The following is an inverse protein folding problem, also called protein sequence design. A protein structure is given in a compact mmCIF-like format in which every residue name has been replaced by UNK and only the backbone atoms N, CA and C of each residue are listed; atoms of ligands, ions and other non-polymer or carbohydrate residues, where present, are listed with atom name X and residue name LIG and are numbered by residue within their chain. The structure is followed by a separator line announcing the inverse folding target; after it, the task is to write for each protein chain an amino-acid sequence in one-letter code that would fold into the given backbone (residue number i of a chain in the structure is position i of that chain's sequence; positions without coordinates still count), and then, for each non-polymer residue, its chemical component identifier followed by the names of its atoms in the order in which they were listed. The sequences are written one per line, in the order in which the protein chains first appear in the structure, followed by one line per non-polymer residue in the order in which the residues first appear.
data_IF_754460613215
#
_entry.id   IF_754460613215
#
_cell.length_a   1.000
_cell.length_b   1.000
_cell.length_c   1.000
_cell.angle_alpha   90.00
_cell.angle_beta   90.00
_cell.angle_gamma   90.00
#
_symmetry.space_group_name_H-M   'P 1'
#
loop_
_entity.id
_entity.type
_entity.pdbx_description
1 polymer ?
#
# COMPACT_ATOMS: atom_id res chain seq x y z
N UNK A 1 17.63 -3.60 -5.91
CA UNK A 1 17.18 -2.39 -5.16
C UNK A 1 17.08 -1.22 -5.59
N UNK A 2 16.36 -1.01 -6.15
CA UNK A 2 15.82 0.45 -6.46
C UNK A 2 15.78 1.76 -6.01
N UNK A 3 16.94 2.41 -6.74
CA UNK A 3 17.29 3.70 -5.89
C UNK A 3 17.59 4.57 -6.85
N UNK A 4 17.11 5.36 -7.56
CA UNK A 4 16.86 6.67 -8.17
C UNK A 4 15.40 6.34 -9.62
N UNK A 5 14.61 5.43 -9.47
CA UNK A 5 13.67 5.85 -10.53
C UNK A 5 12.13 6.54 -9.60
N UNK A 6 12.01 7.66 -10.80
CA UNK A 6 10.68 8.57 -10.50
C UNK A 6 9.27 7.34 -10.57
N UNK A 7 8.23 7.58 -9.70
CA UNK A 7 7.11 6.65 -10.05
C UNK A 7 6.13 7.00 -10.41
N UNK A 8 5.23 7.47 -11.14
CA UNK A 8 4.10 7.79 -11.37
C UNK A 8 3.13 7.02 -11.12
N UNK A 9 1.68 7.50 -9.74
CA UNK A 9 1.06 6.55 -9.30
C UNK A 9 -0.11 7.41 -9.71
N UNK A 10 -0.92 6.50 -10.94
CA UNK A 10 -2.05 7.07 -11.06
C UNK A 10 -3.36 6.74 -10.30
N UNK A 11 -4.06 7.75 -9.73
CA UNK A 11 -4.62 7.62 -8.91
C UNK A 11 -6.08 7.79 -9.78
N UNK A 12 -6.55 6.82 -9.96
CA UNK A 12 -8.15 6.70 -10.47
C UNK A 12 -8.67 7.16 -9.78
N UNK A 13 -9.14 8.61 -10.31
CA UNK A 13 -10.30 9.64 -9.90
C UNK A 13 -11.68 9.41 -10.13
N UNK A 14 -12.68 9.88 -8.98
CA UNK A 14 -14.02 9.88 -8.79
C UNK A 14 -14.55 8.95 -8.31
N UNK A 15 -14.56 8.59 -6.72
CA UNK A 15 -16.28 8.55 -6.43
C UNK A 15 -16.43 9.99 -5.29
N UNK A 16 -16.64 11.10 -5.51
CA UNK A 16 -16.89 12.17 -4.45
C UNK A 16 -18.27 11.41 -3.66
N UNK A 17 -18.09 11.00 -2.49
CA UNK A 17 -19.42 10.29 -1.64
C UNK A 17 -18.88 11.60 -0.42
N UNK A 18 -20.18 12.23 -0.47
CA UNK A 18 -20.42 13.42 0.64
C UNK A 18 -20.90 12.53 1.30
N UNK A 19 -19.93 12.91 2.24
CA UNK A 19 -20.48 12.72 3.91
C UNK A 19 -20.69 14.18 4.39
N UNK A 20 -21.81 14.84 4.11
CA UNK A 20 -22.67 15.66 5.38
C UNK A 20 -22.23 15.28 6.71
N UNK A 21 -21.51 17.02 6.83
CA UNK A 21 -21.44 16.88 8.23
C UNK A 21 -22.03 16.74 9.42
N UNK A 22 -22.53 15.66 10.03
CA UNK A 22 -23.77 15.65 11.36
C UNK A 22 -22.81 16.75 12.21
N UNK A 23 -23.26 17.72 12.16
CA UNK A 23 -23.56 18.89 12.94
C UNK A 23 -24.36 18.06 14.38
N UNK A 24 -23.41 17.51 15.62
CA UNK A 24 -24.53 17.52 16.77
C UNK A 24 -24.94 18.70 17.14
N UNK A 25 -25.85 18.98 17.15
CA UNK A 25 -26.78 20.40 18.01
C UNK A 25 -26.85 19.76 19.58
N UNK A 26 -26.91 20.62 20.58
CA UNK A 26 -26.87 21.39 21.63
C UNK A 26 -28.50 20.56 22.12
N UNK A 27 -28.36 20.28 23.21
CA UNK A 27 -29.08 21.13 24.30
C UNK A 27 -29.59 19.43 25.60
N UNK A 28 -29.14 20.45 26.63
CA UNK A 28 -30.01 20.57 27.83
C UNK A 28 -29.53 21.29 29.42
N UNK A 29 -29.11 22.25 29.51
CA UNK A 29 -28.94 22.70 30.74
C UNK A 29 -30.01 23.58 31.12
N UNK A 30 -30.61 23.23 32.29
CA UNK A 30 -31.49 23.92 33.53
C UNK A 30 -31.07 25.07 33.46
N UNK A 31 -31.63 26.64 34.12
CA UNK A 31 -31.34 27.81 34.27
C UNK A 31 -31.62 27.42 35.92
N UNK A 32 -30.79 27.58 36.98
CA UNK A 32 -31.28 27.83 38.17
C UNK A 32 -29.91 27.78 39.33
N UNK A 33 -29.19 29.34 39.24
CA UNK A 33 -28.25 29.02 41.23
C UNK A 33 -27.66 30.27 40.73
N UNK A 34 -27.86 31.49 40.68
CA UNK A 34 -27.07 32.78 40.91
C UNK A 34 -26.44 32.14 42.58
N UNK A 35 -25.22 32.30 42.77
CA UNK A 35 -24.87 32.74 43.96
C UNK A 35 -22.95 32.62 44.02
N UNK A 36 -22.20 33.69 43.98
CA UNK A 36 -20.99 33.77 44.46
C UNK A 36 -19.63 33.59 44.03
N UNK A 37 -18.82 34.95 43.16
CA UNK A 37 -17.62 34.65 43.07
C UNK A 37 -16.46 34.31 44.25
N UNK A 38 -15.90 33.18 43.90
CA UNK A 38 -14.32 33.31 44.74
C UNK A 38 -13.75 32.69 43.55
N UNK A 39 -12.77 33.46 43.30
CA UNK A 39 -11.45 33.74 42.83
C UNK A 39 -10.97 32.52 43.34
N UNK A 40 -11.44 31.63 42.66
CA UNK A 40 -10.49 30.25 42.97
C UNK A 40 -9.79 30.21 41.34
N UNK A 41 -8.38 30.33 41.84
CA UNK A 41 -7.43 30.17 40.39
C UNK A 41 -7.98 28.77 40.06
N UNK A 42 -9.08 28.49 38.75
CA UNK A 42 -9.08 27.36 38.25
C UNK A 42 -7.88 27.12 37.59
N UNK A 43 -7.38 25.85 38.65
CA UNK A 43 -6.05 25.04 38.03
C UNK A 43 -6.20 24.07 36.97
N UNK A 44 -5.92 24.30 36.03
CA UNK A 44 -6.45 23.72 34.36
C UNK A 44 -5.33 24.44 33.35
N UNK A 45 -5.48 23.13 32.31
CA UNK A 45 -4.63 24.63 30.84
C UNK A 45 -5.77 24.87 29.94
N UNK A 46 -5.20 26.04 29.55
CA UNK A 46 -5.66 26.53 28.51
C UNK A 46 -5.56 25.91 26.89
N UNK A 47 -6.76 25.80 25.98
CA UNK A 47 -6.04 25.20 24.76
C UNK A 47 -7.31 26.13 23.91
N UNK A 48 -6.57 27.02 22.79
CA UNK A 48 -8.09 27.35 21.61
C UNK A 48 -8.86 27.93 22.15
N UNK A 49 -8.94 28.52 23.63
CA UNK A 49 -10.15 29.12 24.07
C UNK A 49 -10.77 28.47 24.90
N UNK A 50 -10.19 27.34 24.97
CA UNK A 50 -11.27 26.52 25.91
C UNK A 50 -10.51 25.99 27.74
N UNK A 51 -10.76 25.84 28.27
CA UNK A 51 -10.33 25.58 29.77
C UNK A 51 -10.49 24.07 29.99
N UNK A 52 -9.23 23.52 30.36
CA UNK A 52 -9.38 21.90 30.44
C UNK A 52 -9.25 21.91 32.17
N UNK A 53 -9.58 20.72 32.97
CA UNK A 53 -9.11 20.94 34.04
C UNK A 53 -8.04 19.88 33.89
N UNK A 54 -7.30 20.09 35.54
CA UNK A 54 -5.80 19.02 35.68
C UNK A 54 -6.10 17.85 35.38
N UNK A 55 -4.69 16.99 34.67
CA UNK A 55 -4.83 15.86 34.52
C UNK A 55 -6.04 15.46 32.92
N UNK A 56 -6.56 16.25 32.22
CA UNK A 56 -7.17 16.39 31.04
C UNK A 56 -6.28 15.94 29.97
N UNK A 57 -6.94 15.15 29.28
CA UNK A 57 -6.23 14.34 27.76
C UNK A 57 -6.36 14.78 26.69
N UNK A 58 -5.76 15.51 25.96
CA UNK A 58 -6.00 16.03 24.37
C UNK A 58 -5.20 15.08 23.59
N UNK A 59 -5.93 14.45 22.21
CA UNK A 59 -4.77 14.16 21.31
C UNK A 59 -4.64 14.97 20.24
N UNK A 60 -3.33 15.25 19.98
CA UNK A 60 -3.25 16.37 18.81
C UNK A 60 -2.30 15.22 17.87
N UNK A 61 -2.73 15.06 16.72
CA UNK A 61 -2.59 14.32 15.52
C UNK A 61 -2.20 12.80 16.27
N UNK A 62 -1.44 11.92 16.19
CA UNK A 62 -0.63 11.18 16.73
C UNK A 62 -0.21 10.97 18.39
N UNK A 63 0.26 12.18 19.16
CA UNK A 63 0.21 12.40 20.21
C UNK A 63 -0.64 12.89 21.72
N UNK A 64 -0.53 12.47 22.60
CA UNK A 64 -1.60 12.90 23.79
C UNK A 64 -0.74 13.74 24.80
N UNK A 65 -1.45 14.43 24.98
CA UNK A 65 -0.86 15.93 25.55
C UNK A 65 -2.08 15.79 27.03
N UNK A 66 -1.26 15.99 28.25
CA UNK A 66 -2.07 15.58 29.27
C UNK A 66 -1.91 17.25 29.88
N UNK A 67 -3.06 17.92 30.27
CA UNK A 67 -2.54 19.03 31.61
C UNK A 67 -1.70 18.35 32.63
N UNK A 68 -0.87 19.53 33.22
CA UNK A 68 -0.22 19.14 34.25
C UNK A 68 0.15 20.75 34.83
N UNK A 69 -0.15 20.59 35.93
CA UNK A 69 0.48 22.24 36.12
C UNK A 69 0.29 23.32 35.41
N UNK A 70 -0.46 23.78 34.50
CA UNK A 70 -1.16 24.49 34.30
C UNK A 70 -0.50 24.62 32.70
N UNK A 71 0.54 23.44 32.44
CA UNK A 71 1.15 23.18 31.38
C UNK A 71 0.62 22.10 30.33
N UNK A 72 0.56 22.10 29.09
CA UNK A 72 0.14 20.66 28.09
C UNK A 72 1.69 19.96 28.18
N UNK A 73 1.34 18.63 28.35
CA UNK A 73 2.52 17.68 28.47
C UNK A 73 2.38 16.99 27.36
N UNK A 74 3.06 16.85 26.36
CA UNK A 74 2.56 16.37 25.00
C UNK A 74 4.07 15.23 25.37
N UNK A 75 2.90 13.96 24.70
CA UNK A 75 3.96 12.83 24.05
C UNK A 75 5.13 13.70 22.86
N UNK A 76 6.29 12.96 22.27
CA UNK A 76 6.77 13.69 21.30
C UNK A 76 7.05 12.36 20.17
N UNK A 77 6.17 11.97 19.28
CA UNK A 77 6.41 11.14 18.82
C UNK A 77 5.87 11.86 17.44
N UNK A 78 6.90 10.87 16.51
CA UNK A 78 6.76 11.88 14.62
C UNK A 78 5.62 11.15 13.91
N UNK A 79 4.37 11.68 13.63
CA UNK A 79 3.22 11.77 13.38
C UNK A 79 3.50 11.33 12.29
N UNK A 80 2.55 10.08 11.07
CA UNK A 80 2.97 10.14 9.77
C UNK A 80 2.30 11.01 9.31
N UNK A 81 1.10 11.84 9.48
CA UNK A 81 0.84 13.16 8.72
C UNK A 81 1.32 14.37 9.33
N UNK A 82 2.29 14.99 8.24
CA UNK A 82 2.92 16.13 8.65
C UNK A 82 3.11 17.39 8.10
N UNK A 83 1.87 18.29 8.30
CA UNK A 83 1.80 19.52 7.83
C UNK A 83 2.54 20.19 7.34
N UNK A 84 4.20 20.53 8.18
CA UNK A 84 4.95 21.13 7.19
C UNK A 84 5.55 20.72 6.35
N UNK A 85 5.83 19.58 6.43
CA UNK A 85 6.14 18.63 5.37
C UNK A 85 4.92 18.63 3.82
N UNK A 86 3.41 18.52 3.93
CA UNK A 86 2.80 18.97 3.27
C UNK A 86 3.09 20.35 2.31
N UNK A 87 3.22 21.20 3.27
CA UNK A 87 3.49 23.52 3.09
C UNK A 87 4.83 23.15 1.92
N UNK A 88 5.77 22.22 2.84
CA UNK A 88 7.06 22.20 2.17
C UNK A 88 6.97 21.85 0.59
N UNK A 89 6.53 20.78 0.44
CA UNK A 89 6.69 20.35 -0.80
C UNK A 89 5.67 20.45 -1.70
N UNK A 90 4.48 21.34 -1.46
CA UNK A 90 3.75 22.39 -1.81
C UNK A 90 4.27 23.86 -2.55
N UNK A 91 5.18 24.16 -1.53
CA UNK A 91 6.01 25.72 -1.90
C UNK A 91 7.29 25.11 -2.65
N UNK A 92 7.89 23.60 -2.96
CA UNK A 92 8.98 23.44 -3.34
C UNK A 92 8.65 23.09 -5.61
N UNK A 93 9.60 22.65 -6.02
CA UNK A 93 9.14 22.58 -7.52
C UNK A 93 9.83 20.86 -7.47
N UNK A 94 9.38 20.44 -6.57
CA UNK A 94 9.41 18.66 -6.88
C UNK A 94 9.11 18.08 -8.13
N UNK A 95 7.66 18.17 -8.59
CA UNK A 95 7.28 17.97 -10.06
C UNK A 95 6.07 17.23 -9.32
N UNK A 96 5.57 17.21 -7.89
CA UNK A 96 4.85 16.24 -7.31
C UNK A 96 3.75 17.40 -6.01
N UNK A 97 2.41 16.61 -6.08
CA UNK A 97 1.84 17.73 -4.96
C UNK A 97 1.92 16.89 -3.80
N UNK A 98 1.46 17.55 -2.48
CA UNK A 98 0.92 17.00 -0.96
C UNK A 98 -0.28 16.83 -0.81
N UNK A 99 -0.78 16.17 -0.16
CA UNK A 99 -2.29 16.54 0.75
C UNK A 99 -2.06 15.61 2.25
N UNK A 100 -3.20 16.13 2.91
CA UNK A 100 -3.33 15.49 3.85
C UNK A 100 -4.62 14.56 3.74
N UNK A 101 -4.38 13.07 4.26
CA UNK A 101 -5.29 12.41 4.73
C UNK A 101 -6.12 11.89 5.86
N UNK A 102 -7.04 11.55 6.16
CA UNK A 102 -7.51 11.76 7.16
C UNK A 102 -7.58 10.07 7.84
N UNK A 103 -7.16 9.00 6.71
CA UNK A 103 -6.81 7.63 7.28
C UNK A 103 -5.53 7.32 8.00
N UNK A 104 -4.72 8.39 7.78
CA UNK A 104 -3.27 8.78 8.24
C UNK A 104 -2.95 9.39 9.90
N UNK A 105 -4.41 10.24 10.22
CA UNK A 105 -4.40 11.15 11.28
C UNK A 105 -4.10 10.50 12.39
N UNK A 106 -3.50 10.94 13.35
CA UNK A 106 -3.48 10.19 14.75
C UNK A 106 -2.56 8.83 14.89
N UNK A 107 -1.88 8.40 13.60
CA UNK A 107 -1.40 7.70 13.53
C UNK A 107 0.64 7.87 13.40
N UNK A 108 1.21 7.13 14.26
CA UNK A 108 3.15 7.49 14.16
C UNK A 108 3.37 7.10 13.11
N UNK A 109 4.98 7.61 12.36
CA UNK A 109 5.22 7.55 11.53
C UNK A 109 6.21 5.69 11.76
N UNK A 110 6.59 5.28 12.55
CA UNK A 110 6.76 4.32 12.73
C UNK A 110 5.34 3.19 12.56
N UNK A 111 4.31 3.42 12.98
CA UNK A 111 3.19 3.03 12.69
C UNK A 111 2.48 2.70 11.38
N UNK A 112 2.51 3.83 10.84
CA UNK A 112 2.47 4.14 9.11
C UNK A 112 3.34 2.88 8.30
N UNK A 113 4.65 3.11 8.91
CA UNK A 113 5.80 1.71 8.10
C UNK A 113 5.51 0.69 8.41
N UNK A 114 5.04 -0.12 9.93
CA UNK A 114 4.82 -0.94 10.20
C UNK A 114 3.58 -1.54 9.51
N UNK A 115 2.25 -0.88 9.10
CA UNK A 115 1.23 -1.39 8.75
C UNK A 115 0.73 -0.65 7.68
N UNK A 116 1.33 -0.22 7.31
CA UNK A 116 1.13 0.17 5.21
C UNK A 116 2.44 -0.57 4.43
N UNK A 117 3.79 -0.74 5.25
CA UNK A 117 4.26 -1.21 4.48
C UNK A 117 4.61 -2.55 4.80
N UNK A 118 5.42 -3.52 4.31
CA UNK A 118 5.25 -4.63 4.64
C UNK A 118 6.09 -6.29 3.56
N UNK A 119 6.85 -4.96 2.51
CA UNK A 119 7.76 -6.54 2.06
C UNK A 119 9.07 -6.55 2.49
N UNK A 120 9.45 -7.42 2.93
CA UNK A 120 10.95 -7.81 3.00
C UNK A 120 11.83 -7.12 2.04
N UNK A 121 12.95 -6.76 2.24
CA UNK A 121 14.11 -6.40 1.21
C UNK A 121 14.69 -7.81 0.31
N UNK A 122 14.91 -7.45 -0.89
CA UNK A 122 15.22 -8.45 -1.64
C UNK A 122 15.99 -9.67 -0.92
N UNK A 123 15.88 -10.82 -1.09
CA UNK A 123 16.54 -12.08 -0.92
C UNK A 123 18.13 -11.95 -1.36
N UNK A 124 18.89 -12.37 -1.08
CA UNK A 124 20.16 -12.18 -1.49
C UNK A 124 19.96 -13.15 -2.70
N UNK A 125 19.08 -14.54 -2.38
CA UNK A 125 18.90 -15.58 -3.80
C UNK A 125 18.09 -14.80 -4.42
N UNK A 126 17.08 -14.13 -4.50
CA UNK A 126 16.20 -13.23 -5.31
C UNK A 126 17.31 -12.72 -6.43
N UNK A 127 18.27 -11.62 -5.68
CA UNK A 127 18.82 -11.26 -6.46
C UNK A 127 19.93 -11.49 -7.18
N UNK A 128 20.62 -12.46 -6.92
CA UNK A 128 20.89 -14.10 -7.71
C UNK A 128 20.34 -14.10 -9.02
N UNK A 129 19.03 -14.34 -9.02
CA UNK A 129 18.36 -14.92 -10.24
C UNK A 129 18.82 -14.58 -11.47
N UNK A 130 18.88 -15.15 -12.57
CA UNK A 130 19.69 -14.52 -13.74
C UNK A 130 18.40 -13.84 -13.83
N UNK A 131 18.67 -12.74 -14.73
CA UNK A 131 17.99 -11.48 -14.98
C UNK A 131 17.25 -11.81 -16.50
N UNK A 132 16.53 -12.33 -16.63
CA UNK A 132 15.15 -12.73 -17.80
C UNK A 132 15.74 -11.16 -18.81
N UNK A 133 16.06 -11.11 -19.91
CA UNK A 133 16.50 -10.03 -21.07
C UNK A 133 15.42 -10.41 -22.11
N UNK A 134 14.60 -9.56 -22.53
CA UNK A 134 13.72 -9.85 -24.02
C UNK A 134 14.59 -9.76 -25.40
N UNK A 135 14.71 -10.56 -26.25
CA UNK A 135 15.67 -10.92 -27.02
C UNK A 135 14.61 -9.85 -28.67
N UNK A 136 15.35 -9.51 -28.95
CA UNK A 136 14.82 -8.38 -30.05
C UNK A 136 13.31 -7.51 -29.96
N UNK A 137 13.59 -6.13 -29.60
CA UNK A 137 13.55 -4.71 -29.91
C UNK A 137 14.54 -3.54 -29.78
N UNK A 138 14.98 -2.79 -30.93
CA UNK A 138 15.63 -1.30 -30.34
C UNK A 138 14.99 -0.94 -29.69
N UNK A 139 15.70 -0.04 -28.83
CA UNK A 139 14.87 1.12 -28.04
C UNK A 139 13.59 2.34 -28.86
N UNK A 140 14.34 2.21 -30.39
CA UNK A 140 13.38 2.70 -30.74
C UNK A 140 11.81 2.25 -31.21
N UNK A 141 12.05 1.42 -31.20
CA UNK A 141 10.99 0.24 -31.52
C UNK A 141 9.27 0.69 -29.95
N UNK A 142 10.07 1.20 -28.95
CA UNK A 142 9.00 1.19 -28.08
C UNK A 142 8.45 2.38 -27.90
N UNK A 143 6.44 2.37 -27.81
CA UNK A 143 5.77 3.00 -27.62
C UNK A 143 6.48 4.52 -26.67
N UNK A 144 6.16 5.84 -26.68
CA UNK A 144 6.68 6.91 -25.88
C UNK A 144 5.78 6.80 -24.59
N UNK A 145 4.24 6.21 -24.43
CA UNK A 145 3.63 5.84 -23.13
C UNK A 145 3.14 4.16 -23.69
N UNK A 146 2.38 3.99 -22.21
CA UNK A 146 2.17 2.62 -22.23
C UNK A 146 1.20 2.45 -21.12
N UNK A 147 0.18 1.92 -21.13
CA UNK A 147 -0.91 1.76 -20.21
C UNK A 147 -1.50 0.28 -20.57
N UNK A 148 -1.32 -0.69 -19.76
CA UNK A 148 -1.54 -2.20 -19.17
C UNK A 148 -3.38 -2.64 -19.57
N UNK A 149 -4.16 -1.47 -19.21
CA UNK A 149 -5.23 -1.54 -19.61
C UNK A 149 -5.84 -0.96 -20.51
N UNK A 150 -5.33 -0.35 -21.27
CA UNK A 150 -5.37 0.41 -22.84
C UNK A 150 -5.43 -0.91 -23.67
N UNK A 151 -4.22 -1.58 -23.50
CA UNK A 151 -3.23 -3.01 -24.64
C UNK A 151 -4.71 -3.91 -24.26
N UNK A 152 -4.83 -4.32 -22.63
CA UNK A 152 -5.76 -5.78 -22.00
C UNK A 152 -6.79 -5.12 -21.65
N UNK A 153 -7.91 -4.84 -22.25
CA UNK A 153 -9.30 -4.01 -21.36
C UNK A 153 -9.77 -5.21 -21.07
N UNK A 154 -10.52 -5.08 -19.46
CA UNK A 154 -11.19 -6.00 -18.81
C UNK A 154 -9.83 -6.91 -18.32
N UNK A 155 -8.80 -7.25 -18.77
CA UNK A 155 -7.73 -8.20 -18.15
C UNK A 155 -6.84 -7.46 -17.06
N UNK A 156 -7.17 -6.10 -17.04
CA UNK A 156 -6.03 -6.00 -15.96
C UNK A 156 -7.13 -5.34 -14.59
N UNK A 157 -6.87 -5.89 -13.88
CA UNK A 157 -7.66 -6.04 -12.30
C UNK A 157 -7.18 -4.42 -11.95
N UNK A 158 -8.44 -3.55 -11.25
CA UNK A 158 -8.04 -2.89 -10.79
C UNK A 158 -7.61 -3.08 -9.14
N UNK A 159 -6.60 -1.87 -8.24
CA UNK A 159 -6.29 -2.15 -7.19
C UNK A 159 -6.88 -2.28 -5.80
N UNK A 160 -6.18 -3.55 -5.45
CA UNK A 160 -7.15 -3.19 -3.84
C UNK A 160 -6.88 -3.18 -2.39
N UNK A 161 -7.00 -2.30 -1.73
CA UNK A 161 -6.76 -1.83 -0.51
C UNK A 161 -6.03 -2.87 0.78
N UNK A 162 -5.13 -2.73 0.94
CA UNK A 162 -4.67 -3.91 1.84
C UNK A 162 -4.98 -3.44 3.53
N UNK A 163 -5.26 -2.00 3.73
CA UNK A 163 -5.53 -1.74 4.86
C UNK A 163 -4.41 -1.73 5.61
N UNK A 164 -4.49 -1.54 7.10
CA UNK A 164 -3.64 -1.75 7.90
C UNK A 164 -3.06 -3.11 8.34
N UNK A 165 -2.60 -3.79 6.94
CA UNK A 165 -2.07 -5.28 6.93
C UNK A 165 -0.71 -5.15 6.06
N UNK A 166 0.35 -5.58 7.32
CA UNK A 166 1.79 -5.12 6.53
C UNK A 166 2.15 -6.43 5.13
N UNK A 167 0.76 -6.42 4.24
CA UNK A 167 1.10 -7.18 3.13
C UNK A 167 0.79 -6.89 1.36
N UNK A 168 1.67 -6.13 1.61
CA UNK A 168 2.18 -5.56 0.49
C UNK A 168 2.52 -6.68 -0.54
N UNK A 169 3.26 -7.29 -0.32
CA UNK A 169 4.38 -8.57 -0.52
C UNK A 169 2.80 -9.42 -1.44
N UNK A 170 1.81 -9.63 -0.96
CA UNK A 170 0.44 -10.73 -1.50
C UNK A 170 0.28 -9.48 -2.25
N UNK A 171 -0.70 -8.66 -2.39
CA UNK A 171 -1.84 -8.14 -2.83
C UNK A 171 -0.75 -8.08 -4.03
N UNK A 172 0.67 -7.07 -4.38
CA UNK A 172 1.10 -6.99 -5.30
C UNK A 172 1.37 -8.48 -6.13
N UNK A 173 1.68 -9.48 -5.69
CA UNK A 173 1.87 -11.02 -6.22
C UNK A 173 0.47 -11.11 -6.60
N UNK A 174 -0.53 -11.33 -6.22
CA UNK A 174 -1.73 -11.68 -6.39
C UNK A 174 -2.02 -11.29 -7.48
N UNK A 175 -1.79 -9.60 -7.59
CA UNK A 175 -2.53 -8.84 -8.72
C UNK A 175 -1.87 -9.05 -10.08
N UNK A 176 -0.85 -8.99 -9.96
CA UNK A 176 0.47 -8.89 -11.47
C UNK A 176 -0.09 -10.62 -12.04
N UNK A 177 -0.37 -11.83 -11.06
CA UNK A 177 -0.43 -12.82 -11.26
C UNK A 177 -1.76 -13.16 -12.00
N UNK A 178 -2.94 -12.36 -11.21
CA UNK A 178 -3.86 -12.52 -11.99
C UNK A 178 -4.38 -11.93 -13.46
N UNK A 179 -3.27 -10.54 -13.46
CA UNK A 179 -3.29 -10.08 -14.80
C UNK A 179 -2.64 -10.81 -15.78
N UNK A 180 -1.73 -11.26 -15.69
CA UNK A 180 -0.65 -12.26 -16.68
C UNK A 180 -1.60 -13.28 -16.96
N UNK A 181 -2.36 -14.28 -15.84
CA UNK A 181 -3.17 -15.26 -16.38
C UNK A 181 -3.99 -14.85 -17.29
N UNK A 182 -5.08 -13.87 -16.83
CA UNK A 182 -5.56 -13.55 -17.72
C UNK A 182 -5.13 -13.51 -19.43
N UNK A 183 -3.95 -12.31 -19.48
CA UNK A 183 -3.38 -12.25 -20.77
C UNK A 183 -3.09 -13.44 -21.35
N UNK A 184 -2.20 -14.06 -20.89
CA UNK A 184 -1.69 -15.15 -21.30
C UNK A 184 -2.96 -16.25 -21.53
N UNK A 185 -3.64 -16.62 -21.11
CA UNK A 185 -4.63 -17.70 -21.00
C UNK A 185 -5.47 -16.87 -22.83
N UNK A 186 -5.38 -15.68 -22.53
CA UNK A 186 -6.55 -15.10 -23.55
C UNK A 186 -7.78 -14.88 -22.91
N UNK A 187 -7.89 -14.28 -22.22
CA UNK A 187 -9.03 -14.30 -21.42
C UNK A 187 -9.81 -15.60 -20.96
N UNK A 188 -9.26 -16.65 -20.74
CA UNK A 188 -10.25 -17.74 -20.61
C UNK A 188 -10.21 -17.89 -19.23
N UNK A 189 -9.47 -16.83 -18.43
CA UNK A 189 -9.26 -16.95 -16.94
C UNK A 189 -9.01 -15.45 -16.43
N UNK A 190 -10.04 -14.69 -16.11
CA UNK A 190 -10.00 -13.76 -15.30
C UNK A 190 -10.61 -13.10 -14.26
N UNK A 191 -10.43 -14.24 -13.55
CA UNK A 191 -10.45 -14.36 -11.81
C UNK A 191 -9.84 -13.40 -11.29
N UNK A 192 -10.15 -12.30 -10.46
CA UNK A 192 -8.67 -11.48 -9.69
C UNK A 192 -8.43 -12.56 -8.24
N UNK A 193 -7.01 -12.62 -8.16
CA UNK A 193 -7.06 -13.67 -7.24
C UNK A 193 -6.70 -12.96 -5.85
N UNK A 194 -6.81 -14.32 -5.28
CA UNK A 194 -6.76 -13.65 -3.28
C UNK A 194 -5.87 -13.32 -2.61
N UNK A 195 -5.22 -11.92 -2.50
CA UNK A 195 -4.05 -11.83 -1.16
C UNK A 195 -4.64 -12.37 -0.53
N UNK A 196 -5.23 -12.62 0.42
CA UNK A 196 -6.43 -13.16 1.89
C UNK A 196 -5.71 -15.13 1.84
N UNK A 197 -5.96 -15.06 0.74
CA UNK A 197 -5.27 -16.49 0.80
C UNK A 197 -4.08 -17.19 0.95
N UNK A 198 -3.15 -15.79 0.01
CA UNK A 198 -1.98 -16.21 0.62
C UNK A 198 -1.00 -15.52 1.39
N UNK A 199 -1.61 -14.57 2.02
CA UNK A 199 -1.28 -14.11 3.81
C UNK A 199 -1.82 -15.05 4.45
N UNK A 200 -3.18 -15.79 4.49
CA UNK A 200 -3.44 -16.77 5.52
C UNK A 200 -2.94 -18.17 5.44
N UNK A 201 -2.36 -18.39 4.39
CA UNK A 201 -1.99 -20.00 3.69
C UNK A 201 -0.71 -20.01 3.29
N UNK A 202 0.17 -19.04 2.75
CA UNK A 202 1.36 -19.68 2.66
C UNK A 202 2.62 -19.89 4.27
N UNK A 203 3.06 -20.87 3.81
CA UNK A 203 3.62 -21.45 5.07
C UNK A 203 4.74 -21.03 5.46
N UNK A 204 5.46 -20.65 4.39
CA UNK A 204 6.88 -19.61 4.28
C UNK A 204 6.92 -18.25 4.97
N UNK A 205 6.04 -17.68 5.05
CA UNK A 205 5.07 -16.32 4.94
C UNK A 205 4.56 -16.27 6.66
N UNK A 206 4.98 -16.54 7.59
CA UNK A 206 4.41 -17.18 8.81
C UNK A 206 3.63 -15.67 9.42
N UNK A 207 4.35 -14.41 8.80
CA UNK A 207 4.33 -13.04 9.63
C UNK A 207 2.76 -12.72 8.94
N UNK A 208 2.14 -13.07 8.23
CA UNK A 208 0.48 -12.23 7.78
C UNK A 208 0.73 -11.21 7.55
N UNK A 209 -0.03 -10.54 8.22
CA UNK A 209 -0.16 -9.22 8.17
C UNK A 209 0.97 -7.92 8.96
N UNK A 210 2.34 -8.83 9.33
CA UNK A 210 3.16 -8.13 9.70
C UNK A 210 4.31 -7.89 9.06
N UNK A 211 4.82 -8.72 7.67
CA UNK A 211 5.59 -8.41 7.12
C UNK A 211 5.06 -10.04 5.90
N UNK A 212 5.93 -9.77 4.97
CA UNK A 212 6.83 -11.02 3.86
C UNK A 212 7.26 -10.81 2.77
N UNK A 213 7.85 -12.11 2.37
CA UNK A 213 8.74 -11.77 0.72
C UNK A 213 7.87 -12.19 0.04
N UNK A 214 8.43 -11.77 -1.45
CA UNK A 214 7.93 -11.68 -2.75
C UNK A 214 8.25 -13.07 -2.79
N UNK A 215 9.42 -13.78 -3.19
CA UNK A 215 10.06 -15.13 -3.67
C UNK A 215 9.35 -15.88 -2.96
N UNK A 216 8.93 -15.76 -1.85
CA UNK A 216 8.03 -17.11 -1.13
C UNK A 216 6.34 -17.24 -1.63
N UNK A 217 6.04 -15.85 -1.99
CA UNK A 217 4.70 -15.53 -2.54
C UNK A 217 4.61 -16.37 -3.71
N UNK A 218 5.77 -15.63 -5.07
CA UNK A 218 5.67 -16.46 -5.78
C UNK A 218 6.07 -17.86 -5.96
N UNK A 219 6.77 -18.34 -5.35
CA UNK A 219 7.22 -19.88 -4.43
C UNK A 219 5.49 -20.43 -4.19
N UNK A 220 5.05 -19.96 -3.55
CA UNK A 220 3.77 -20.55 -3.17
C UNK A 220 2.73 -20.30 -4.63
N UNK A 221 2.64 -19.05 -5.16
CA UNK A 221 1.92 -19.20 -6.40
C UNK A 221 2.17 -20.42 -7.18
N UNK A 222 3.47 -20.83 -7.37
CA UNK A 222 3.92 -21.75 -8.18
C UNK A 222 3.17 -23.48 -7.98
N UNK A 223 4.22 -23.44 -6.42
CA UNK A 223 3.65 -24.98 -5.95
C UNK A 223 2.08 -25.41 -5.24
N UNK A 224 1.46 -24.33 -4.66
CA UNK A 224 0.30 -24.18 -4.38
C UNK A 224 -1.03 -23.74 -4.96
N UNK A 225 -0.55 -22.60 -5.99
CA UNK A 225 -1.79 -21.58 -6.43
C UNK A 225 -2.64 -20.92 -5.53
N UNK A 226 -3.36 -19.82 -5.85
CA UNK A 226 -4.20 -19.50 -5.13
C UNK A 226 -5.59 -19.33 -5.45
N UNK A 227 -6.75 -19.23 -4.69
CA UNK A 227 -7.73 -18.99 -5.20
C UNK A 227 -8.43 -18.09 -5.61
N UNK A 228 -9.32 -17.72 -6.64
CA UNK A 228 -9.94 -16.35 -6.30
C UNK A 228 -10.37 -15.57 -5.36
N UNK A 229 -10.29 -13.94 -5.32
CA UNK A 229 -11.08 -12.98 -4.58
C UNK A 229 -12.05 -13.36 -4.12
N UNK A 230 -12.68 -13.65 -4.70
CA UNK A 230 -14.67 -13.68 -4.92
C UNK A 230 -14.44 -15.08 -3.64
N UNK A 231 -13.67 -16.14 -4.04
CA UNK A 231 -13.97 -17.06 -3.68
C UNK A 231 -13.10 -17.03 -1.72
N UNK A 232 -12.01 -16.23 -1.55
CA UNK A 232 -11.31 -16.02 -0.29
C UNK A 232 -11.27 -14.57 -0.04
N UNK A 233 -12.44 -13.70 -0.17
CA UNK A 233 -12.21 -12.08 0.16
C UNK A 233 -11.42 -11.70 1.26
N UNK A 234 -11.26 -10.55 1.36
CA UNK A 234 -10.31 -10.10 2.19
C UNK A 234 -11.79 -9.59 3.59
N UNK A 235 -10.62 -9.98 4.67
CA UNK A 235 -11.60 -10.09 6.35
C UNK A 235 -11.53 -8.49 6.33
N UNK A 236 -12.11 -8.03 7.17
CA UNK A 236 -12.76 -6.56 8.07
C UNK A 236 -12.04 -6.41 9.00
N UNK A 237 -11.05 -7.69 9.43
CA UNK A 237 -10.54 -7.46 10.72
C UNK A 237 -9.33 -8.15 10.32
N UNK A 238 -8.37 -7.63 9.60
CA UNK A 238 -6.38 -8.45 9.58
C UNK A 238 -6.22 -8.07 10.89
N UNK A 239 -6.49 -8.90 12.16
CA UNK A 239 -6.23 -9.19 13.30
C UNK A 239 -5.08 -10.02 13.50
N UNK A 240 -3.96 -10.35 13.75
CA UNK A 240 -3.11 -11.29 13.59
C UNK A 240 -3.66 -12.57 14.28
N UNK A 241 -4.20 -12.60 14.95
CA UNK A 241 -4.49 -13.51 16.40
C UNK A 241 -5.85 -15.00 15.18
N UNK A 242 -6.15 -14.25 14.02
CA UNK A 242 -6.80 -14.90 13.43
C UNK A 242 -6.62 -15.31 11.69
N UNK A 243 -5.29 -15.58 11.65
CA UNK A 243 -5.06 -15.81 10.69
C UNK A 243 -5.03 -17.85 9.60
N UNK A 244 -5.60 -18.40 10.65
CA UNK A 244 -6.20 -19.49 10.18
C UNK A 244 -5.84 -20.03 8.81
N UNK A 245 -5.26 -20.40 8.04
CA UNK A 245 -5.56 -20.93 6.98
C UNK A 245 -6.83 -21.09 6.78
N UNK A 246 -7.98 -20.67 6.17
CA UNK A 246 -9.39 -21.41 5.67
C UNK A 246 -9.24 -22.35 4.93
N UNK A 247 -8.59 -22.36 3.66
CA UNK A 247 -8.59 -23.06 2.57
C UNK A 247 -6.59 -23.43 1.99
N UNK A 248 -6.44 -24.57 1.92
CA UNK A 248 -5.60 -24.90 1.02
C UNK A 248 -5.58 -26.20 -0.12
N UNK A 249 -4.59 -26.11 -0.27
CA UNK A 249 -4.77 -27.00 -1.97
C UNK A 249 -3.60 -27.88 -1.88
N UNK A 250 -4.37 -28.96 -2.54
CA UNK A 250 -3.66 -30.67 -2.32
C UNK A 250 -3.17 -30.93 -3.98
N UNK A 251 -2.19 -31.67 -3.43
CA UNK A 251 -1.25 -31.88 -5.07
C UNK A 251 -2.39 -33.06 -5.50
N UNK A 252 -2.86 -33.23 -6.62
CA UNK A 252 -3.19 -34.53 -6.94
C UNK A 252 -2.45 -35.69 -8.07
N UNK A 253 -1.07 -35.32 -7.61
CA UNK A 253 0.08 -36.06 -8.25
C UNK A 253 0.54 -35.97 -9.45
N UNK A 254 -0.51 -35.52 -10.60
CA UNK A 254 0.17 -34.94 -11.85
C UNK A 254 0.45 -33.58 -12.10
N UNK A 255 0.96 -32.74 -10.65
CA UNK A 255 1.18 -31.36 -10.73
C UNK A 255 -0.24 -30.03 -10.66
N UNK A 256 -1.40 -30.88 -11.25
CA UNK A 256 -2.39 -29.88 -10.22
C UNK A 256 -2.92 -29.87 -9.44
N UNK A 257 -3.48 -28.45 -8.98
CA UNK A 257 -4.00 -28.62 -7.35
C UNK A 257 -5.68 -28.11 -7.35
N UNK A 258 -5.70 -28.71 -6.29
CA UNK A 258 -7.25 -28.76 -5.87
C UNK A 258 -7.28 -28.41 -4.52
N UNK A 259 -8.75 -27.72 -4.44
CA UNK A 259 -8.78 -26.76 -3.20
C UNK A 259 -9.31 -27.96 -2.06
N UNK A 260 -9.07 -28.07 -1.12
CA UNK A 260 -8.75 -28.92 0.29
C UNK A 260 -10.40 -28.86 0.93
N UNK A 261 -10.81 -27.56 0.73
CA UNK A 261 -12.29 -26.92 1.35
C UNK A 261 -12.71 -26.27 0.95
N UNK A 262 -14.61 -25.98 0.61
CA UNK A 262 -14.97 -25.01 -0.45
C UNK A 262 -14.49 -23.17 0.09
N UNK A 263 -14.97 -22.64 -0.46
CA UNK A 263 -15.13 -21.36 -0.32
C UNK A 263 -14.88 -20.64 0.83
N UNK A 264 -14.61 -19.93 1.30
CA UNK A 264 -14.90 -18.75 2.70
C UNK A 264 -15.98 -18.46 2.52
N UNK A 265 -16.02 -17.59 1.31
CA UNK A 265 -17.27 -16.85 0.56
C UNK A 265 -18.18 -17.98 0.42
N UNK A 266 -19.36 -18.35 0.94
CA UNK A 266 -20.45 -18.87 0.88
C UNK A 266 -21.28 -19.63 -0.46
N UNK A 267 -21.11 -17.94 -1.14
CA UNK A 267 -21.73 -17.71 -2.83
C UNK A 267 -20.56 -17.86 -3.26
N UNK A 268 -19.07 -18.13 -3.62
CA UNK A 268 -18.73 -18.79 -4.58
C UNK A 268 -18.24 -19.93 -4.20
N UNK A 269 -19.27 -20.48 -5.67
CA UNK A 269 -19.19 -21.95 -5.35
C UNK A 269 -17.69 -22.41 -6.17
N UNK A 270 -16.98 -21.85 -7.22
CA UNK A 270 -15.76 -21.91 -7.56
C UNK A 270 -14.52 -21.60 -7.05
N UNK A 271 -14.08 -23.03 -6.56
CA UNK A 271 -13.17 -23.39 -5.65
C UNK A 271 -11.91 -23.15 -6.42
N UNK A 272 -11.24 -23.03 -7.91
CA UNK A 272 -10.58 -23.20 -8.59
C UNK A 272 -9.30 -22.70 -8.05
N UNK A 273 -8.48 -23.43 -7.92
CA UNK A 273 -6.75 -23.00 -8.02
C UNK A 273 -6.00 -22.50 -9.23
N UNK A 274 -5.55 -21.42 -8.76
CA UNK A 274 -4.57 -20.52 -10.03
C UNK A 274 -3.28 -20.98 -9.59
N UNK A 275 -2.64 -21.36 -10.56
CA UNK A 275 -1.45 -21.92 -10.81
C UNK A 275 -0.92 -20.79 -11.72
N UNK A 276 0.50 -20.59 -11.29
CA UNK A 276 1.83 -20.06 -12.04
C UNK A 276 2.84 -20.30 -13.20
N UNK A 277 3.58 -20.48 -13.84
CA UNK A 277 5.02 -21.25 -14.34
C UNK A 277 6.18 -20.91 -13.45
N UNK A 278 7.35 -21.27 -13.21
CA UNK A 278 8.68 -21.02 -12.59
C UNK A 278 8.38 -19.46 -12.66
N UNK A 279 8.71 -18.30 -11.67
CA UNK A 279 9.06 -17.43 -11.48
C UNK A 279 10.12 -16.84 -12.10
N UNK A 280 10.29 -16.00 -12.86
CA UNK A 280 12.06 -14.90 -13.31
C UNK A 280 12.26 -13.57 -12.35
N UNK A 281 13.36 -13.57 -12.88
CA UNK A 281 13.79 -11.64 -12.13
C UNK A 281 14.01 -10.90 -13.68
N UNK A 282 12.70 -9.77 -13.50
CA UNK A 282 13.11 -9.38 -14.87
C UNK A 282 14.69 -8.46 -14.70
N UNK A 283 15.10 -8.03 -15.50
CA UNK A 283 16.43 -6.72 -15.29
C UNK A 283 15.74 -5.59 -14.56
N UNK A 284 17.07 -5.04 -13.88
CA UNK A 284 16.82 -3.59 -13.57
C UNK A 284 16.78 -2.46 -14.70
N UNK A 285 17.01 -2.88 -15.63
CA UNK A 285 17.03 -1.74 -16.73
C UNK A 285 15.64 -0.94 -17.25
N UNK A 286 15.16 -0.32 -17.12
CA UNK A 286 13.81 0.49 -17.10
C UNK A 286 13.24 -0.01 -18.84
N UNK A 287 14.60 -0.30 -20.21
CA UNK A 287 13.67 -0.38 -21.43
C UNK A 287 13.70 -2.27 -21.25
N UNK A 288 13.92 -3.10 -20.68
CA UNK A 288 13.86 -4.67 -20.32
C UNK A 288 12.50 -4.94 -19.68
N UNK A 289 12.38 -4.00 -18.59
CA UNK A 289 11.17 -3.80 -17.74
C UNK A 289 9.83 -3.08 -18.40
N UNK A 290 10.45 -2.46 -19.39
CA UNK A 290 9.51 -1.72 -20.18
C UNK A 290 8.74 -2.81 -21.40
N UNK A 291 9.70 -3.68 -22.19
CA UNK A 291 9.72 -4.40 -22.79
C UNK A 291 8.61 -5.68 -22.00
N UNK A 292 9.02 -6.19 -20.82
CA UNK A 292 8.26 -7.18 -19.99
C UNK A 292 7.09 -6.76 -19.95
N UNK A 293 6.65 -5.30 -19.78
CA UNK A 293 5.35 -4.69 -19.67
C UNK A 293 4.37 -5.02 -20.79
N UNK A 294 5.08 -4.44 -22.08
CA UNK A 294 4.27 -4.30 -22.98
C UNK A 294 4.25 -5.38 -23.55
N UNK A 295 4.80 -6.51 -23.57
CA UNK A 295 4.97 -8.18 -24.22
C UNK A 295 4.05 -9.25 -23.34
N UNK A 296 4.11 -9.13 -21.79
CA UNK A 296 4.10 -10.21 -21.17
C UNK A 296 2.91 -9.56 -19.73
N UNK A 297 2.21 -7.90 -19.94
CA UNK A 297 2.05 -7.48 -19.13
C UNK A 297 2.44 -7.33 -17.86
N UNK A 298 1.43 -6.93 -16.49
CA UNK A 298 2.26 -6.11 -15.52
C UNK A 298 3.58 -6.84 -15.15
N UNK A 299 3.97 -5.89 -14.64
CA UNK A 299 4.76 -6.88 -13.11
C UNK A 299 4.94 -6.59 -12.07
N UNK A 300 5.82 -6.89 -10.85
CA UNK A 300 6.21 -6.80 -9.52
C UNK A 300 7.58 -5.97 -9.24
N UNK A 301 7.16 -4.71 -8.72
CA UNK A 301 8.49 -4.22 -8.17
C UNK A 301 8.47 -3.88 -6.79
N UNK A 302 9.64 -3.82 -6.53
CA UNK A 302 9.78 -3.39 -4.86
C UNK A 302 10.66 -1.86 -4.91
N UNK A 303 9.64 -1.05 -4.31
CA UNK A 303 10.13 0.48 -4.02
C UNK A 303 10.38 0.52 -2.34
N UNK A 304 11.71 1.60 -2.14
CA UNK A 304 11.95 1.87 -1.01
C UNK A 304 10.79 2.98 -0.62
N UNK A 305 9.89 3.32 0.43
CA UNK A 305 8.79 4.49 0.78
C UNK A 305 9.26 5.25 1.73
N UNK A 306 9.32 6.65 1.45
CA UNK A 306 9.76 7.43 2.49
C UNK A 306 8.53 8.33 3.35
N UNK A 307 8.80 8.89 4.17
CA UNK A 307 8.15 9.74 4.97
C UNK A 307 7.27 10.96 3.94
N UNK A 308 7.38 10.88 3.41
CA UNK A 308 6.83 12.35 2.23
C UNK A 308 5.71 11.53 1.12
N UNK A 309 6.04 10.31 0.82
CA UNK A 309 5.68 9.25 0.04
C UNK A 309 3.64 9.46 0.66
N UNK A 310 3.70 9.43 1.57
CA UNK A 310 2.28 9.10 2.84
C UNK A 310 1.42 10.18 2.16
N UNK A 311 1.90 11.62 1.82
CA UNK A 311 1.44 12.67 1.47
C UNK A 311 1.20 12.63 -0.14
N UNK A 312 2.01 11.45 -0.65
CA UNK A 312 1.38 12.26 -2.09
C UNK A 312 -0.01 12.10 -2.96
N UNK A 313 -0.39 13.24 -3.75
CA UNK A 313 -1.68 13.32 -4.23
C UNK A 313 -1.58 13.32 -5.67
N UNK A 314 -0.77 13.51 -6.29
CA UNK A 314 -0.53 14.03 -7.98
C UNK A 314 0.76 14.74 -8.42
N UNK A 315 1.12 14.26 -9.74
CA UNK A 315 2.51 14.77 -9.96
C UNK A 315 3.46 13.34 -10.40
N UNK A 316 4.72 13.32 -10.85
CA UNK A 316 5.56 12.68 -10.62
C UNK A 316 6.43 12.08 -9.60
N UNK A 317 6.43 11.35 -8.64
CA UNK A 317 6.96 11.22 -7.56
C UNK A 317 8.22 11.41 -7.17
N UNK A 318 8.97 12.44 -6.63
CA UNK A 318 10.82 12.57 -6.03
C UNK A 318 10.55 12.32 -4.72
N UNK A 319 11.49 11.65 -4.34
CA UNK A 319 11.70 12.23 -2.48
C UNK A 319 11.89 12.79 -2.48
N UNK A 320 11.80 13.92 -1.43
CA UNK A 320 12.44 15.60 -1.03
C UNK A 320 13.52 14.73 0.21
N UNK A 321 14.58 14.68 0.27
CA UNK A 321 15.88 15.01 0.99
C UNK A 321 15.97 16.05 2.04
N UNK A 322 15.38 15.79 3.15
CA UNK A 322 15.64 16.63 4.54
C UNK A 322 16.82 15.93 4.81
N UNK A 323 17.81 16.54 5.44
CA UNK A 323 19.07 17.14 5.64
C UNK A 323 18.98 16.17 7.53
N UNK A 324 17.87 15.66 8.35
CA UNK A 324 17.81 14.57 9.01
C UNK A 324 18.48 13.23 8.91
N UNK A 325 19.01 12.77 9.46
CA UNK A 325 19.47 11.65 9.03
C UNK A 325 18.81 10.11 9.98
N UNK A 326 17.61 10.57 10.38
CA UNK A 326 16.85 9.47 11.17
C UNK A 326 16.28 7.98 10.21
N UNK A 327 17.39 8.22 9.32
CA UNK A 327 17.39 7.18 8.10
C UNK A 327 17.32 5.60 8.14
N UNK A 328 18.38 5.44 9.31
CA UNK A 328 18.78 3.84 9.75
C UNK A 328 17.68 3.08 10.64
N UNK A 329 16.71 4.15 11.35
CA UNK A 329 16.09 3.07 12.26
C UNK A 329 14.75 2.45 11.45
N UNK A 330 14.14 3.16 10.54
CA UNK A 330 13.41 2.86 9.50
C UNK A 330 13.59 1.56 8.80
N UNK A 331 15.21 1.78 8.34
CA UNK A 331 15.61 0.86 7.04
C UNK A 331 14.96 -0.35 6.19
N UNK A 332 14.24 -0.98 7.81
CA UNK A 332 13.81 -2.10 7.25
C UNK A 332 12.73 -2.12 7.25
N UNK A 333 11.80 -1.09 7.70
CA UNK A 333 10.41 -1.03 7.45
C UNK A 333 9.75 -0.29 6.03
N UNK A 334 10.63 0.55 5.55
CA UNK A 334 10.61 1.24 4.45
C UNK A 334 10.10 0.89 3.33
N UNK A 335 10.12 -1.17 3.10
CA UNK A 335 10.16 -1.44 1.97
C UNK A 335 8.40 -1.82 1.63
N UNK A 336 8.00 -1.78 0.25
CA UNK A 336 6.79 -1.85 -0.28
C UNK A 336 6.78 -2.46 -1.93
N UNK A 337 6.22 -3.73 -2.00
CA UNK A 337 6.27 -4.10 -3.28
C UNK A 337 4.55 -3.58 -3.61
N UNK A 338 5.14 -3.83 -5.51
CA UNK A 338 3.94 -2.60 -6.21
C UNK A 338 3.66 -3.32 -7.84
N UNK A 339 2.32 -2.85 -8.14
CA UNK A 339 2.29 -3.86 -9.22
C UNK A 339 2.64 -2.46 -10.40
N UNK A 340 3.71 -2.83 -11.25
CA UNK A 340 4.11 -1.99 -12.56
C UNK A 340 2.94 -2.33 -13.61
N UNK A 341 2.28 -1.33 -14.22
CA UNK A 341 0.92 -1.28 -14.92
C UNK A 341 1.62 -0.84 -16.54
N UNK A 342 2.39 0.38 -16.86
CA UNK A 342 2.92 1.25 -17.61
C UNK A 342 4.14 1.97 -17.44
N UNK A 343 4.16 2.83 -18.42
CA UNK A 343 5.13 3.59 -18.48
C UNK A 343 4.81 5.24 -19.17
N UNK A 344 5.36 6.02 -18.38
CA UNK A 344 4.75 7.80 -19.36
C UNK A 344 6.11 8.52 -19.16
N UNK A 345 6.12 9.23 -20.23
CA UNK A 345 7.20 10.15 -20.30
C UNK A 345 7.09 11.67 -19.38
N UNK A 346 8.49 11.77 -18.95
CA UNK A 346 8.85 12.36 -18.33
C UNK A 346 8.76 14.35 -18.24
N UNK A 347 7.60 14.87 -18.36
CA UNK A 347 7.49 16.12 -19.15
C UNK A 347 8.75 17.20 -18.74
N UNK A 348 9.47 18.03 -20.08
CA UNK A 348 10.49 18.51 -19.83
C UNK A 348 11.95 17.93 -19.23
N UNK A 349 11.65 16.06 -19.57
CA UNK A 349 13.79 15.58 -20.18
C UNK A 349 13.71 15.33 -21.41
N UNK A 350 14.69 15.22 -22.02
CA UNK A 350 14.99 14.73 -23.21
C UNK A 350 14.40 13.46 -23.79
N UNK A 351 14.33 13.17 -24.87
CA UNK A 351 14.08 11.91 -25.47
C UNK A 351 14.78 10.54 -24.80
N UNK A 352 13.66 10.11 -23.83
CA UNK A 352 14.52 8.74 -23.26
C UNK A 352 13.97 9.11 -22.20
N UNK A 353 13.84 9.54 -20.65
CA UNK A 353 13.28 9.15 -19.47
C UNK A 353 11.97 9.11 -19.24
N UNK A 354 11.67 7.81 -18.81
CA UNK A 354 9.95 7.51 -18.65
C UNK A 354 10.47 7.50 -17.14
N UNK A 355 9.17 7.56 -16.31
CA UNK A 355 8.06 6.98 -14.97
C UNK A 355 7.01 5.70 -15.47
N UNK A 356 7.69 4.94 -14.31
CA UNK A 356 6.59 3.52 -14.47
C UNK A 356 5.87 4.17 -13.77
N UNK A 357 4.33 3.71 -14.44
CA UNK A 357 2.74 3.47 -13.51
C UNK A 357 2.82 2.40 -12.93
N UNK A 358 2.96 3.37 -11.32
CA UNK A 358 2.42 2.20 -10.19
C UNK A 358 0.87 1.92 -10.04
N UNK A 359 0.17 0.90 -10.62
CA UNK A 359 -1.00 0.59 -9.79
C UNK A 359 -1.03 0.72 -8.34
N UNK A 360 -1.07 1.80 -7.31
CA UNK A 360 -1.05 2.20 -6.22
C UNK A 360 -2.62 2.10 -5.83
N UNK A 361 -3.11 1.87 -5.11
CA UNK A 361 -4.22 2.45 -4.49
C UNK A 361 -4.47 2.11 -2.77
N UNK A 362 -4.04 3.23 -2.06
CA UNK A 362 -4.58 3.07 -0.69
C UNK A 362 -4.87 4.28 -0.55
N UNK A 363 -6.33 4.33 -0.91
CA UNK A 363 -7.53 5.15 -0.42
C UNK A 363 -8.43 4.42 0.84
#
# INVERSE_FOLDING_TARGET
MWTGYRILIVSSLLTEIWMEKQYVSQRQVDPGADFTRNHTVLEGCLRDGEHYEEGSVIKENCNSCTCSGQQWKCSQHVCLIEPELIEHVNHGDYGWTAQNYSQFWGMTLEEGFKYRLGTFPPSPKLLSMNEVTAPLAAITDLPEFFVASYKWPGWTHGPLDQKNCAASWAFSTASVAADRIAIQSKGRYTANLSPQNLISCCPKNRHGCNSGSIDRAWWYLRKRGLVSHACYPLFKDQNATNNACAMASRSDGRGKRHATKPCPNNIEKSNRIYQCSPPYRVSSNETEIMKEIIHNGPVQAIMQVHEDFFHYKSGIYRHVTNANEESEKYRKLRTHAVKLTGLLPIPGESHGERTAISGFFEE
#
